data_IF_172827422211
#
_entry.id   IF_172827422211
#
_cell.length_a   1.000
_cell.length_b   1.000
_cell.length_c   1.000
_cell.angle_alpha   90.00
_cell.angle_beta   90.00
_cell.angle_gamma   90.00
#
_symmetry.space_group_name_H-M   'P 1'
#
loop_
_entity.id
_entity.type
_entity.pdbx_description
1 polymer ?
#
# COMPACT_ATOMS: atom_id res chain seq x y z
N UNK A 1 -27.90 -44.66 5.99
CA UNK A 1 -27.01 -43.44 4.74
C UNK A 1 -27.29 -42.14 5.27
N UNK A 2 -28.34 -41.28 5.64
CA UNK A 2 -28.80 -40.07 5.89
C UNK A 2 -27.90 -39.48 6.67
N UNK A 3 -27.37 -40.35 7.94
CA UNK A 3 -26.45 -39.84 8.94
C UNK A 3 -25.08 -39.57 8.16
N UNK A 4 -24.51 -40.18 7.27
CA UNK A 4 -23.39 -39.95 6.35
C UNK A 4 -23.34 -38.56 5.35
N UNK A 5 -24.67 -38.63 4.90
CA UNK A 5 -25.02 -37.35 3.89
C UNK A 5 -24.76 -35.85 4.74
N UNK A 6 -25.55 -36.34 5.88
CA UNK A 6 -25.57 -34.72 6.89
C UNK A 6 -24.18 -34.58 7.26
N UNK A 7 -23.22 -35.31 7.94
CA UNK A 7 -22.02 -35.16 8.20
C UNK A 7 -21.37 -34.74 7.08
N UNK A 8 -21.49 -34.86 5.62
CA UNK A 8 -20.45 -34.85 4.85
C UNK A 8 -21.06 -32.77 4.65
N UNK A 9 -22.34 -32.40 4.64
CA UNK A 9 -22.92 -31.43 4.31
C UNK A 9 -22.14 -30.44 5.11
N UNK A 10 -22.41 -30.77 6.78
CA UNK A 10 -21.90 -30.31 7.68
C UNK A 10 -19.99 -29.64 7.47
N UNK A 11 -19.87 -30.64 7.14
CA UNK A 11 -17.95 -30.55 6.74
C UNK A 11 -17.77 -29.32 5.47
N UNK A 12 -18.69 -29.37 4.52
CA UNK A 12 -18.72 -28.52 3.81
C UNK A 12 -18.89 -27.28 3.77
N UNK A 13 -19.75 -27.43 4.96
CA UNK A 13 -20.37 -25.90 5.30
C UNK A 13 -19.45 -25.30 5.82
N UNK A 14 -18.65 -26.49 7.34
CA UNK A 14 -17.81 -25.48 7.55
C UNK A 14 -16.31 -24.96 6.97
N UNK A 15 -16.14 -26.02 5.66
CA UNK A 15 -14.76 -25.55 4.83
C UNK A 15 -15.17 -24.08 3.78
N UNK A 16 -16.77 -24.41 3.36
CA UNK A 16 -16.77 -23.20 2.68
C UNK A 16 -16.60 -22.03 3.34
N UNK A 17 -17.07 -21.75 5.00
CA UNK A 17 -17.30 -21.04 5.88
C UNK A 17 -15.74 -20.11 6.04
N UNK A 18 -15.10 -21.24 6.40
CA UNK A 18 -13.31 -21.09 6.56
C UNK A 18 -12.47 -20.10 5.13
N UNK A 19 -13.27 -21.02 4.01
CA UNK A 19 -12.51 -20.35 2.71
C UNK A 19 -13.30 -19.09 2.97
N UNK A 20 -14.64 -18.71 3.03
CA UNK A 20 -15.08 -17.77 2.47
C UNK A 20 -14.60 -16.03 3.58
N UNK A 21 -14.17 -16.64 4.80
CA UNK A 21 -13.90 -15.91 5.49
C UNK A 21 -12.18 -15.58 5.51
N UNK A 22 -11.54 -16.12 4.68
CA UNK A 22 -10.06 -16.25 4.80
C UNK A 22 -10.14 -15.38 3.46
N UNK A 23 -10.77 -15.24 2.16
CA UNK A 23 -11.12 -14.48 1.13
C UNK A 23 -11.60 -13.00 1.81
N UNK A 24 -12.73 -12.71 2.92
CA UNK A 24 -12.73 -11.61 3.12
C UNK A 24 -11.80 -10.68 3.81
N UNK A 25 -10.71 -11.31 4.27
CA UNK A 25 -9.50 -11.31 4.87
C UNK A 25 -8.10 -10.59 4.43
N UNK A 26 -8.43 -10.56 3.32
CA UNK A 26 -7.53 -10.41 1.95
C UNK A 26 -7.90 -8.76 1.38
N UNK A 27 -7.07 -7.98 1.25
CA UNK A 27 -7.08 -6.37 1.23
C UNK A 27 -7.62 -6.30 -0.60
N UNK A 28 -8.44 -5.55 -0.86
CA UNK A 28 -8.41 -5.82 -2.27
C UNK A 28 -7.44 -5.52 -3.39
N UNK A 29 -6.47 -4.29 -2.77
CA UNK A 29 -5.15 -3.73 -3.82
C UNK A 29 -4.12 -4.58 -2.31
N UNK A 30 -2.83 -4.88 -3.21
CA UNK A 30 -1.33 -5.12 -3.11
C UNK A 30 -1.01 -3.98 -2.81
N UNK A 31 -0.37 -3.72 -1.32
CA UNK A 31 0.43 -2.52 -1.09
C UNK A 31 1.51 -3.11 -0.76
N UNK A 32 2.74 -3.06 -1.45
CA UNK A 32 4.14 -2.86 -0.68
C UNK A 32 4.91 -1.56 -0.71
N UNK A 33 5.58 -1.38 0.43
CA UNK A 33 6.50 -0.25 0.53
C UNK A 33 7.78 -0.92 0.20
N UNK A 34 8.59 0.19 -0.25
CA UNK A 34 10.04 -0.08 -1.04
C UNK A 34 10.60 0.94 -0.61
N UNK A 35 11.94 0.69 -0.57
CA UNK A 35 12.78 1.43 0.06
C UNK A 35 13.27 2.25 -1.16
N UNK A 36 14.03 3.28 -0.95
CA UNK A 36 14.71 4.14 -2.18
C UNK A 36 15.56 3.67 -1.77
N UNK A 37 16.58 3.36 -3.13
CA UNK A 37 17.60 2.97 -3.38
C UNK A 37 19.07 3.72 -3.89
N UNK A 38 20.17 4.24 -4.19
CA UNK A 38 20.57 5.07 -5.44
C UNK A 38 21.18 4.03 -6.04
N UNK A 39 20.82 4.27 -7.01
CA UNK A 39 21.64 3.36 -8.71
C UNK A 39 23.13 3.84 -9.09
N UNK A 40 23.36 3.26 -9.69
CA UNK A 40 24.87 3.63 -9.42
C UNK A 40 25.28 4.90 -10.59
N UNK A 41 24.26 5.51 -11.29
CA UNK A 41 23.89 6.80 -11.95
C UNK A 41 23.28 7.78 -11.45
N UNK A 42 23.85 7.36 -10.24
CA UNK A 42 23.01 8.51 -8.93
C UNK A 42 21.54 8.82 -8.93
N UNK A 43 20.84 7.90 -9.91
CA UNK A 43 19.26 8.11 -9.82
C UNK A 43 18.91 7.20 -8.93
N UNK A 44 17.70 7.84 -8.44
CA UNK A 44 16.69 7.39 -7.39
C UNK A 44 15.89 5.63 -8.29
N UNK A 45 16.62 4.62 -7.51
CA UNK A 45 15.43 2.96 -7.74
C UNK A 45 15.10 3.13 -6.21
N UNK A 46 14.30 1.86 -6.41
CA UNK A 46 13.84 1.22 -5.39
C UNK A 46 13.46 0.02 -5.29
N UNK A 47 14.24 -0.55 -4.36
CA UNK A 47 13.77 -2.06 -3.69
C UNK A 47 12.58 -2.71 -2.63
N UNK A 48 12.09 -3.00 -3.78
CA UNK A 48 11.02 -4.09 -3.05
C UNK A 48 11.25 -5.85 -2.57
N UNK A 49 12.30 -5.94 -2.69
CA UNK A 49 12.99 -7.41 -2.62
C UNK A 49 12.82 -7.69 -1.05
N UNK A 50 12.62 -7.27 -0.31
CA UNK A 50 12.30 -7.85 1.24
C UNK A 50 10.66 -7.28 1.79
N UNK A 51 10.22 -6.68 1.14
CA UNK A 51 8.79 -5.87 1.21
C UNK A 51 7.44 -7.09 0.91
N UNK A 52 6.66 -7.05 1.83
CA UNK A 52 5.56 -7.99 2.26
C UNK A 52 4.27 -7.31 1.78
N UNK A 53 3.13 -7.78 1.34
CA UNK A 53 2.02 -7.09 1.02
C UNK A 53 1.75 -6.81 2.36
N UNK A 54 1.11 -5.40 2.50
CA UNK A 54 0.55 -4.85 3.95
C UNK A 54 -0.70 -5.87 4.38
N UNK A 55 -1.20 -5.60 5.50
CA UNK A 55 -2.18 -6.28 6.34
C UNK A 55 -3.72 -5.55 5.68
N UNK A 56 -4.89 -6.23 5.57
CA UNK A 56 -6.08 -5.17 5.11
C UNK A 56 -6.18 -4.27 5.70
N UNK A 57 -6.13 -3.95 7.39
CA UNK A 57 -6.35 -3.09 8.08
C UNK A 57 -5.35 -2.20 7.66
N UNK A 58 -3.94 -2.12 7.88
CA UNK A 58 -3.17 -1.50 7.41
C UNK A 58 -3.41 -0.47 6.01
N UNK A 59 -3.51 -1.42 5.41
CA UNK A 59 -3.81 -1.63 3.41
C UNK A 59 -4.58 -0.22 3.66
N UNK A 60 -6.00 -0.72 4.35
CA UNK A 60 -7.13 0.58 4.34
C UNK A 60 -6.71 1.93 5.00
N UNK A 61 -5.66 2.20 6.06
CA UNK A 61 -5.41 3.41 6.61
C UNK A 61 -4.51 3.65 5.91
N UNK A 62 -3.53 3.29 4.91
CA UNK A 62 -3.06 3.91 3.93
C UNK A 62 -3.47 4.81 2.90
N UNK A 63 -4.77 3.78 2.39
CA UNK A 63 -5.82 4.32 1.12
C UNK A 63 -7.10 5.69 1.87
N UNK A 64 -7.02 5.40 2.75
CA UNK A 64 -7.44 7.18 3.99
C UNK A 64 -6.66 8.21 3.73
N UNK A 65 -5.43 7.70 4.29
CA UNK A 65 -4.35 8.85 4.33
C UNK A 65 -4.34 9.56 3.01
N UNK A 66 -3.68 8.49 1.52
CA UNK A 66 -3.73 9.25 0.35
C UNK A 66 -5.04 9.70 -0.23
N UNK A 67 -6.35 9.29 0.19
CA UNK A 67 -7.62 9.47 -0.44
C UNK A 67 -7.95 11.03 0.22
N UNK A 68 -6.99 11.50 1.81
CA UNK A 68 -7.38 12.85 2.23
C UNK A 68 -6.80 13.82 1.29
N UNK A 69 -5.46 13.27 0.37
CA UNK A 69 -4.44 14.44 -0.21
C UNK A 69 -5.44 15.23 -0.99
N UNK A 70 -4.75 16.94 -0.91
CA UNK A 70 -5.39 17.23 -2.27
C UNK A 70 -4.09 17.80 -3.18
N UNK A 71 -4.07 18.14 -4.20
CA UNK A 71 -3.19 18.28 -5.99
C UNK A 71 -2.70 19.55 -5.29
N UNK A 72 -1.17 19.40 -5.64
CA UNK A 72 -0.62 20.78 -5.34
C UNK A 72 0.39 20.65 -6.17
N UNK A 73 1.30 21.77 -6.93
CA UNK A 73 2.46 21.76 -7.88
C UNK A 73 3.46 21.66 -7.59
N UNK A 74 4.48 20.79 -8.06
CA UNK A 74 5.44 20.42 -8.11
C UNK A 74 6.48 20.91 -6.99
N UNK A 75 6.80 20.70 -5.95
CA UNK A 75 7.77 21.28 -4.92
C UNK A 75 8.92 21.25 -5.03
N UNK A 76 9.89 22.12 -4.89
CA UNK A 76 11.24 22.44 -5.27
C UNK A 76 11.99 21.23 -4.50
N UNK A 77 11.25 20.07 -3.58
CA UNK A 77 12.43 19.08 -2.87
C UNK A 77 12.17 17.98 -4.23
N UNK A 78 11.38 18.24 -5.07
CA UNK A 78 11.62 16.85 -6.32
C UNK A 78 13.28 16.39 -6.22
N UNK A 79 14.09 17.47 -6.13
CA UNK A 79 15.70 16.92 -6.28
C UNK A 79 16.40 16.47 -4.65
N UNK A 80 15.48 16.69 -3.89
CA UNK A 80 16.12 15.57 -2.64
C UNK A 80 14.97 14.18 -2.84
N UNK A 81 16.58 13.32 -2.65
CA UNK A 81 16.26 11.55 -2.40
C UNK A 81 14.66 11.19 -1.89
N UNK A 82 14.76 10.77 -2.53
CA UNK A 82 12.90 10.80 -1.24
C UNK A 82 13.06 9.51 -0.65
N UNK A 83 12.39 9.65 0.87
CA UNK A 83 11.88 8.67 2.10
C UNK A 83 11.29 7.55 2.09
N UNK A 84 10.39 7.35 1.05
CA UNK A 84 9.66 5.87 0.95
C UNK A 84 8.70 5.94 -0.44
N UNK A 85 8.75 4.67 -0.71
CA UNK A 85 8.24 4.54 -2.05
C UNK A 85 6.93 3.18 -1.66
N UNK A 86 6.15 3.36 -2.43
CA UNK A 86 4.36 2.64 -2.52
C UNK A 86 4.36 2.38 -3.66
N UNK A 87 4.13 0.84 -4.23
CA UNK A 87 3.66 -0.17 -5.14
C UNK A 87 2.17 -0.50 -5.11
N UNK A 88 1.16 0.31 -5.59
CA UNK A 88 -0.35 -0.21 -5.41
C UNK A 88 -0.95 -1.00 -6.98
N UNK A 89 -0.72 -2.19 -6.37
CA UNK A 89 -1.26 -3.31 -7.36
C UNK A 89 -2.63 -3.71 -7.32
N UNK A 90 -3.64 -4.16 -7.95
CA UNK A 90 -5.02 -5.44 -7.89
C UNK A 90 -4.25 -6.89 -7.84
N UNK A 91 -5.47 -7.34 -6.47
CA UNK A 91 -4.31 -8.05 -5.98
C UNK A 91 -5.27 -9.65 -6.91
N UNK A 92 -5.91 -9.56 -7.72
CA UNK A 92 -6.69 -10.46 -8.17
C UNK A 92 -5.77 -10.17 -10.07
N UNK A 93 -4.97 -9.40 -10.60
CA UNK A 93 -4.56 -9.23 -11.81
C UNK A 93 -2.99 -9.12 -11.39
N UNK A 94 -2.83 -9.26 -10.45
CA UNK A 94 -1.68 -9.20 -10.38
C UNK A 94 -0.63 -7.93 -11.00
N UNK A 95 -1.42 -6.80 -11.80
CA UNK A 95 -0.92 -5.70 -12.42
C UNK A 95 -0.53 -4.37 -11.58
N UNK A 96 0.87 -3.93 -11.30
CA UNK A 96 1.13 -2.57 -10.93
C UNK A 96 0.14 -1.49 -11.60
N UNK A 97 -0.37 -0.35 -10.36
CA UNK A 97 -1.54 0.36 -10.98
C UNK A 97 -0.98 1.94 -10.79
N UNK A 98 -0.22 2.05 -10.04
CA UNK A 98 0.01 3.06 -8.99
C UNK A 98 1.35 2.96 -8.50
N UNK A 99 2.17 3.77 -8.44
CA UNK A 99 3.54 4.19 -7.90
C UNK A 99 3.08 5.47 -7.03
N UNK A 100 3.62 5.79 -6.00
CA UNK A 100 3.67 7.02 -5.33
C UNK A 100 4.91 6.44 -4.10
N UNK A 101 5.70 8.00 -4.74
CA UNK A 101 7.10 8.40 -4.03
C UNK A 101 6.91 9.51 -2.90
N UNK A 102 7.64 9.30 -2.36
CA UNK A 102 7.04 10.03 -0.84
C UNK A 102 8.41 10.68 -0.50
N UNK A 103 7.67 12.42 0.00
CA UNK A 103 8.57 12.77 1.06
C UNK A 103 8.25 13.09 2.25
N UNK A 104 8.68 12.79 3.03
CA UNK A 104 8.11 13.25 4.89
C UNK A 104 8.59 14.50 4.91
N UNK A 105 7.66 15.35 5.67
CA UNK A 105 7.87 16.57 5.97
C UNK A 105 7.49 16.65 7.35
N UNK A 106 7.77 17.84 8.44
CA UNK A 106 7.12 17.79 9.62
C UNK A 106 6.16 17.99 9.94
N UNK A 107 5.02 18.35 9.15
CA UNK A 107 3.81 18.43 9.24
C UNK A 107 2.77 18.06 8.56
N UNK A 108 3.02 17.55 7.09
CA UNK A 108 3.07 17.05 6.05
C UNK A 108 3.48 15.99 5.26
N UNK A 109 2.71 15.14 4.34
CA UNK A 109 3.49 14.19 3.40
C UNK A 109 3.40 14.71 2.02
N UNK A 110 4.13 14.73 1.33
CA UNK A 110 4.27 14.96 -0.03
C UNK A 110 4.21 13.56 -0.76
N UNK A 111 3.64 13.80 -1.81
CA UNK A 111 4.17 11.92 -2.65
C UNK A 111 3.71 13.05 -4.23
N UNK A 112 4.47 12.05 -4.84
CA UNK A 112 4.43 11.81 -6.44
C UNK A 112 3.01 10.58 -6.47
N UNK A 113 2.56 11.15 -7.29
CA UNK A 113 1.72 9.82 -7.98
C UNK A 113 1.97 9.85 -9.48
N UNK A 114 2.16 8.68 -10.02
CA UNK A 114 2.65 7.57 -11.39
C UNK A 114 1.75 6.94 -11.98
N UNK A 115 1.28 7.12 -12.91
CA UNK A 115 0.44 5.71 -13.43
C UNK A 115 0.30 5.88 -15.18
N UNK A 116 -0.48 4.97 -15.57
CA UNK A 116 -0.24 4.88 -17.32
C UNK A 116 -0.54 6.72 -17.54
N UNK A 117 -2.02 7.25 -16.86
CA UNK A 117 -2.31 8.59 -17.35
C UNK A 117 -1.43 10.10 -17.12
N UNK A 118 -0.25 9.71 -16.44
CA UNK A 118 0.60 10.69 -16.28
C UNK A 118 1.07 10.66 -14.74
N UNK A 119 1.39 11.87 -13.81
CA UNK A 119 1.89 12.11 -13.23
C UNK A 119 1.51 13.10 -13.03
N UNK A 120 1.23 13.39 -10.91
CA UNK A 120 0.21 14.39 -10.18
C UNK A 120 1.09 14.38 -8.97
N UNK A 121 1.48 15.68 -8.43
CA UNK A 121 2.20 16.10 -6.57
C UNK A 121 0.35 15.92 -5.83
N UNK A 122 1.05 15.33 -4.91
CA UNK A 122 -0.54 15.70 -3.81
C UNK A 122 0.09 16.05 -2.55
N UNK A 123 -0.66 16.75 -1.75
CA UNK A 123 -0.14 16.60 -0.06
C UNK A 123 -0.84 16.20 0.73
N UNK A 124 -0.83 15.69 1.72
CA UNK A 124 -1.40 15.49 3.22
C UNK A 124 -0.89 16.43 4.08
N UNK A 125 -1.95 16.75 4.49
CA UNK A 125 -1.69 18.17 5.62
C UNK A 125 -3.14 18.21 7.27
N UNK A 126 -3.70 16.93 7.13
CA UNK A 126 -4.24 16.30 7.87
C UNK A 126 -3.24 15.73 9.15
N UNK A 127 -2.83 16.19 10.03
CA UNK A 127 -1.55 15.77 10.96
C UNK A 127 -2.13 14.29 11.56
N UNK A 128 -3.20 13.88 11.54
CA UNK A 128 -4.02 12.44 12.08
C UNK A 128 -3.29 11.51 10.97
N UNK A 129 -3.25 11.78 9.61
CA UNK A 129 -3.30 10.94 8.30
C UNK A 129 -1.57 11.11 8.14
N UNK A 130 -1.00 12.00 8.68
CA UNK A 130 0.53 12.32 8.49
C UNK A 130 1.18 11.59 9.48
N UNK A 131 0.86 11.45 10.92
CA UNK A 131 1.05 10.44 11.54
C UNK A 131 1.15 8.81 11.76
N UNK A 132 -0.29 8.65 10.96
CA UNK A 132 -0.33 7.52 10.83
C UNK A 132 0.37 6.63 9.62
N UNK A 133 0.71 7.64 8.40
CA UNK A 133 1.48 7.39 7.08
C UNK A 133 2.66 7.40 7.72
N UNK A 134 3.09 7.60 8.27
CA UNK A 134 4.70 7.61 8.84
C UNK A 134 4.74 6.74 9.75
N UNK A 135 4.11 6.21 10.56
CA UNK A 135 4.43 5.33 11.46
C UNK A 135 4.49 3.76 10.72
N UNK A 136 3.28 3.83 9.33
CA UNK A 136 3.34 2.43 8.80
C UNK A 136 4.81 2.63 7.78
N UNK A 137 5.01 3.24 7.13
CA UNK A 137 6.49 3.90 6.58
C UNK A 137 7.67 2.78 7.73
N UNK A 138 7.35 3.66 8.50
CA UNK A 138 8.78 3.25 9.54
C UNK A 138 8.43 1.71 9.92
N UNK A 139 7.14 1.76 10.07
CA UNK A 139 7.38 0.05 10.87
C UNK A 139 7.41 -0.36 9.86
N UNK A 140 7.07 -0.41 8.52
CA UNK A 140 7.63 -1.84 7.62
C UNK A 140 8.75 -1.21 6.89
N UNK A 141 9.60 -0.50 6.91
CA UNK A 141 11.17 -0.24 6.68
C UNK A 141 11.89 -0.56 7.70
N UNK A 142 11.61 -0.84 9.05
CA UNK A 142 12.47 -1.51 9.94
C UNK A 142 12.65 -2.84 9.70
N UNK A 143 13.13 -3.62 8.99
CA UNK A 143 13.59 -4.96 8.17
C UNK A 143 14.66 -5.59 9.56
#
# INVERSE_FOLDING_TARGET
>A
MKTKLTAALVILLVISNVYFMNEAKKPDYKIHIGIPVSAEDGSAGFDFSESKPLKKETASDVMLSLMSAHTVEAPEMEERFPDAVLSVSDWKKNKEHYLFTFWLEEDSVIFKLENEKGMEYREIDNLYYVTELEKIIKTEMEF
#
